data_IF_749651976994
#
_entry.id   IF_749651976994
#
_cell.length_a   1.000
_cell.length_b   1.000
_cell.length_c   1.000
_cell.angle_alpha   90.00
_cell.angle_beta   90.00
_cell.angle_gamma   90.00
#
_symmetry.space_group_name_H-M   'P 1'
#
loop_
_entity.id
_entity.type
_entity.pdbx_description
1 polymer ?
#
# COMPACT_ATOMS: atom_id res chain seq x y z
N UNK A 1 -16.59 -15.62 -26.68
CA UNK A 1 -16.30 -16.60 -25.36
C UNK A 1 -17.24 -15.64 -24.42
N UNK A 2 -18.73 -16.52 -24.04
CA UNK A 2 -19.41 -15.61 -23.09
C UNK A 2 -18.37 -16.11 -21.07
N UNK A 3 -17.87 -16.73 -21.04
CA UNK A 3 -16.86 -17.51 -20.13
C UNK A 3 -15.51 -16.64 -19.78
N UNK A 4 -15.56 -15.31 -20.11
CA UNK A 4 -14.41 -14.20 -19.65
C UNK A 4 -14.67 -14.13 -18.23
N UNK A 5 -13.90 -14.83 -16.93
CA UNK A 5 -13.95 -14.82 -16.22
C UNK A 5 -14.50 -13.71 -15.02
N UNK A 6 -15.60 -13.44 -14.60
CA UNK A 6 -15.68 -12.32 -13.58
C UNK A 6 -14.73 -12.37 -12.75
N UNK A 7 -14.05 -11.01 -12.66
CA UNK A 7 -13.46 -10.11 -12.03
C UNK A 7 -14.50 -10.27 -10.24
N UNK A 8 -14.24 -11.17 -9.64
CA UNK A 8 -15.02 -10.82 -8.37
C UNK A 8 -14.77 -9.26 -7.31
N UNK A 9 -15.32 -8.46 -7.68
CA UNK A 9 -15.01 -7.26 -6.37
C UNK A 9 -14.57 -7.46 -4.85
N UNK A 10 -13.80 -7.16 -4.16
CA UNK A 10 -13.69 -7.11 -2.75
C UNK A 10 -14.33 -5.80 -2.58
N UNK A 11 -15.06 -6.38 -0.98
CA UNK A 11 -15.70 -5.66 -0.24
C UNK A 11 -14.92 -4.54 1.21
N UNK A 12 -14.65 -3.38 0.96
CA UNK A 12 -14.68 -3.02 2.37
C UNK A 12 -15.32 -2.37 2.77
N UNK A 13 -15.31 -2.01 4.23
CA UNK A 13 -16.18 -1.57 5.20
C UNK A 13 -15.61 -0.49 6.28
N UNK A 14 -16.29 0.14 6.39
CA UNK A 14 -15.10 1.25 7.73
C UNK A 14 -16.28 1.12 9.06
N UNK A 15 -15.94 1.07 9.87
CA UNK A 15 -16.61 1.41 11.10
C UNK A 15 -15.66 2.37 12.02
N UNK A 16 -15.60 3.48 11.99
CA UNK A 16 -14.93 4.53 12.31
C UNK A 16 -15.33 4.79 14.20
N UNK A 17 -16.24 4.07 14.53
CA UNK A 17 -16.47 4.52 16.03
C UNK A 17 -16.48 2.88 16.72
N UNK A 18 -15.36 2.22 16.14
CA UNK A 18 -15.31 0.55 16.43
C UNK A 18 -14.03 1.11 18.05
N UNK A 19 -14.37 0.26 18.81
CA UNK A 19 -13.64 0.45 20.20
C UNK A 19 -12.83 -0.54 20.59
N UNK A 20 -12.01 -0.79 20.80
CA UNK A 20 -10.60 -1.43 21.26
C UNK A 20 -10.91 -1.35 23.12
N UNK A 21 -10.52 -2.83 23.48
CA UNK A 21 -10.24 -3.15 24.74
C UNK A 21 -8.90 -2.55 25.20
N UNK A 22 -8.55 -1.75 25.90
CA UNK A 22 -7.28 -1.72 26.31
C UNK A 22 -6.55 -3.02 27.39
N UNK A 23 -5.50 -2.74 27.56
CA UNK A 23 -4.93 -3.74 28.49
C UNK A 23 -5.13 -3.17 29.97
N UNK A 24 -5.94 -1.62 30.23
CA UNK A 24 -6.18 -1.34 31.75
C UNK A 24 -7.71 -1.50 31.71
N UNK A 25 -8.37 -2.40 30.82
CA UNK A 25 -9.89 -2.45 30.98
C UNK A 25 -10.88 -1.68 30.51
N UNK A 26 -10.13 -0.17 30.24
CA UNK A 26 -10.81 0.76 29.62
C UNK A 26 -11.13 0.73 27.96
N UNK A 27 -12.13 1.04 27.35
CA UNK A 27 -12.77 0.96 26.03
C UNK A 27 -12.28 2.50 25.33
N UNK A 28 -11.11 2.36 24.06
CA UNK A 28 -10.85 3.25 23.29
C UNK A 28 -11.29 3.36 21.97
N UNK A 29 -12.48 4.16 21.53
CA UNK A 29 -12.77 4.41 19.72
C UNK A 29 -11.38 4.80 19.13
N UNK A 30 -10.81 3.89 18.47
CA UNK A 30 -9.69 3.71 17.32
C UNK A 30 -9.92 3.48 16.08
N UNK A 31 -11.04 3.14 15.71
CA UNK A 31 -11.87 2.68 14.13
C UNK A 31 -10.99 1.72 13.56
N UNK A 32 -12.11 0.85 12.66
CA UNK A 32 -11.59 -0.22 12.27
C UNK A 32 -11.92 -0.40 10.41
N UNK A 33 -11.18 -1.01 9.83
CA UNK A 33 -11.69 -1.05 8.30
C UNK A 33 -11.95 -3.09 8.11
N UNK A 34 -12.81 -3.25 7.97
CA UNK A 34 -12.97 -4.61 7.48
C UNK A 34 -12.73 -4.92 5.71
N UNK A 35 -12.10 -5.72 5.74
CA UNK A 35 -11.91 -6.42 4.10
C UNK A 35 -12.66 -7.76 3.96
N UNK A 36 -13.67 -8.01 3.36
CA UNK A 36 -13.99 -9.04 2.92
C UNK A 36 -13.76 -9.17 1.21
N UNK A 37 -12.93 -10.89 1.11
CA UNK A 37 -12.14 -11.00 -0.29
C UNK A 37 -13.38 -11.43 -1.06
N UNK A 38 -12.88 -11.30 -2.04
CA UNK A 38 -14.46 -12.05 -3.13
C UNK A 38 -13.78 -13.36 -3.81
N UNK A 39 -14.94 -14.43 -3.43
CA UNK A 39 -14.31 -15.52 -3.41
C UNK A 39 -15.76 -16.54 -4.02
N UNK A 40 -16.57 -16.28 -5.02
CA UNK A 40 -17.50 -16.99 -5.84
C UNK A 40 -19.10 -16.81 -5.06
N UNK A 41 -20.10 -17.52 -4.80
CA UNK A 41 -21.39 -16.94 -4.15
C UNK A 41 -21.52 -16.85 -2.68
N UNK A 42 -20.07 -16.94 -2.15
CA UNK A 42 -19.95 -17.06 -0.82
C UNK A 42 -18.66 -15.93 -0.24
N UNK A 43 -19.10 -14.38 -0.41
CA UNK A 43 -18.41 -13.33 -0.26
C UNK A 43 -18.33 -13.10 1.29
N UNK A 44 -19.40 -13.78 2.25
CA UNK A 44 -19.34 -13.69 3.54
C UNK A 44 -18.85 -15.23 4.48
N UNK A 45 -18.00 -16.12 3.76
CA UNK A 45 -17.75 -17.34 4.38
C UNK A 45 -16.60 -17.39 5.15
N UNK A 46 -15.83 -16.35 4.98
CA UNK A 46 -14.47 -16.34 5.09
C UNK A 46 -14.36 -15.28 6.82
N UNK A 47 -13.25 -15.40 7.15
CA UNK A 47 -13.12 -14.48 8.37
C UNK A 47 -12.78 -12.61 7.54
N UNK A 48 -12.90 -12.02 7.45
CA UNK A 48 -12.67 -10.47 6.96
C UNK A 48 -10.98 -10.37 7.97
N UNK A 49 -10.28 -9.90 6.71
CA UNK A 49 -8.96 -9.13 7.41
C UNK A 49 -9.48 -7.83 7.81
N UNK A 50 -8.61 -7.55 9.02
CA UNK A 50 -8.90 -6.11 9.79
C UNK A 50 -7.81 -5.60 9.77
N UNK A 51 -7.90 -3.81 9.48
CA UNK A 51 -7.24 -3.24 10.27
C UNK A 51 -7.88 -2.46 11.55
N UNK A 52 -7.36 -2.21 12.20
CA UNK A 52 -7.24 -1.53 13.42
C UNK A 52 -6.70 0.08 13.17
N UNK A 53 -7.33 1.03 13.99
CA UNK A 53 -6.36 2.62 14.21
C UNK A 53 -5.88 2.81 15.17
N UNK A 54 -4.59 3.49 15.23
CA UNK A 54 -4.05 3.56 16.17
C UNK A 54 -4.30 4.60 17.08
N UNK A 55 -4.59 5.69 16.40
CA UNK A 55 -4.79 7.09 17.36
C UNK A 55 -6.29 6.95 17.78
N UNK A 56 -6.29 7.43 19.62
CA UNK A 56 -7.47 7.54 19.91
C UNK A 56 -8.38 8.69 19.70
N UNK A 57 -9.56 7.81 19.28
CA UNK A 57 -11.23 9.10 18.61
C UNK A 57 -10.32 9.83 17.25
N UNK A 58 -9.60 8.93 16.43
CA UNK A 58 -9.43 9.38 15.26
C UNK A 58 -9.62 8.89 14.21
N UNK A 59 -11.23 8.45 14.28
CA UNK A 59 -12.14 7.68 13.46
C UNK A 59 -11.75 7.03 11.97
N UNK A 60 -10.88 6.30 12.27
CA UNK A 60 -9.34 5.19 11.53
C UNK A 60 -11.03 4.31 10.63
N UNK A 61 -10.75 4.68 9.45
CA UNK A 61 -12.10 4.51 8.21
C UNK A 61 -13.37 4.95 8.56
N UNK A 62 -13.24 6.68 8.45
CA UNK A 62 -14.36 7.02 8.45
C UNK A 62 -14.51 7.43 6.63
N UNK A 63 -13.49 7.17 5.95
CA UNK A 63 -13.24 7.53 4.70
C UNK A 63 -12.17 6.45 4.11
N UNK A 64 -12.70 5.72 2.37
CA UNK A 64 -12.04 4.77 2.01
C UNK A 64 -12.16 5.33 0.39
N UNK A 65 -10.95 5.48 -0.11
CA UNK A 65 -11.03 5.56 -1.83
C UNK A 65 -10.01 4.29 -2.31
N UNK A 66 -10.50 3.41 -3.24
CA UNK A 66 -9.37 3.12 -4.23
C UNK A 66 -8.36 3.60 -4.91
N UNK A 67 -7.28 3.29 -4.70
CA UNK A 67 -6.28 3.97 -5.73
C UNK A 67 -5.64 3.31 -6.81
N UNK A 68 -6.47 2.13 -7.27
CA UNK A 68 -6.10 1.09 -7.99
C UNK A 68 -4.62 0.18 -8.37
N UNK A 69 -3.92 0.88 -8.66
CA UNK A 69 -2.37 0.21 -8.93
C UNK A 69 -1.68 1.43 -8.71
N UNK A 70 -1.60 2.09 -7.46
CA UNK A 70 -0.73 3.20 -7.36
C UNK A 70 0.93 2.93 -7.60
N UNK A 71 1.28 1.47 -7.47
CA UNK A 71 2.99 1.81 -7.63
C UNK A 71 3.38 0.20 -8.86
N UNK A 72 2.01 0.50 -9.88
CA UNK A 72 2.14 -0.43 -10.67
C UNK A 72 3.06 -1.91 -10.74
N UNK A 73 3.01 -2.69 -9.26
CA UNK A 73 3.53 -3.79 -8.74
C UNK A 73 2.28 -4.71 -9.75
N UNK A 74 1.65 -4.42 -10.14
CA UNK A 74 0.22 -5.41 -11.04
C UNK A 74 -1.12 -5.82 -9.32
N UNK A 75 -0.99 -5.07 -8.71
CA UNK A 75 -2.52 -5.38 -7.72
C UNK A 75 -3.25 -4.19 -7.86
N UNK A 76 -4.34 -4.42 -8.33
CA UNK A 76 -5.42 -3.39 -8.84
C UNK A 76 -5.52 -2.72 -9.96
N UNK A 77 -4.74 -3.33 -10.86
CA UNK A 77 -4.16 -2.89 -12.30
C UNK A 77 -6.01 -3.16 -13.21
N UNK A 78 -6.58 -2.34 -14.10
CA UNK A 78 -7.43 -2.62 -15.26
C UNK A 78 -7.01 -3.88 -16.26
N UNK A 79 -6.25 -4.23 -16.16
CA UNK A 79 -5.82 -5.38 -17.05
C UNK A 79 -5.77 -6.69 -17.20
N UNK A 80 -6.98 -7.11 -17.37
CA UNK A 80 -7.79 -8.77 -17.44
C UNK A 80 -6.78 -9.99 -17.93
N UNK A 81 -5.54 -9.27 -17.72
CA UNK A 81 -4.21 -10.04 -17.87
C UNK A 81 -2.73 -9.64 -17.07
N UNK A 82 -2.93 -10.23 -15.70
CA UNK A 82 -1.52 -9.62 -15.21
C UNK A 82 -0.70 -11.13 -15.68
N UNK A 83 0.15 -10.97 -16.21
CA UNK A 83 1.22 -11.99 -16.38
C UNK A 83 2.23 -12.44 -15.48
N UNK A 84 2.03 -14.07 -14.71
CA UNK A 84 2.91 -14.42 -13.92
C UNK A 84 4.26 -14.03 -14.00
N UNK A 85 5.12 -13.73 -13.06
CA UNK A 85 6.47 -13.62 -13.34
C UNK A 85 7.14 -14.33 -14.58
N UNK A 86 7.90 -13.56 -15.51
CA UNK A 86 9.14 -14.21 -16.12
C UNK A 86 10.01 -14.90 -15.69
N UNK A 87 9.56 -15.81 -16.11
CA UNK A 87 10.68 -17.29 -15.86
C UNK A 87 9.28 -18.81 -15.94
N UNK A 88 8.27 -18.87 -15.93
CA UNK A 88 7.42 -19.57 -16.03
C UNK A 88 6.66 -19.56 -17.17
N UNK A 89 6.76 -20.16 -18.70
CA UNK A 89 6.15 -20.19 -20.29
C UNK A 89 5.13 -19.72 -20.02
N UNK A 90 4.26 -18.91 -20.53
CA UNK A 90 2.82 -19.00 -21.35
C UNK A 90 1.53 -19.62 -20.46
N UNK A 91 2.02 -19.14 -19.17
CA UNK A 91 0.49 -20.01 -18.11
C UNK A 91 -0.02 -18.69 -17.26
N UNK A 92 -1.26 -18.73 -17.94
CA UNK A 92 -2.05 -17.84 -17.28
C UNK A 92 -2.93 -18.28 -16.30
N UNK A 93 -1.76 -17.92 -14.46
CA UNK A 93 -2.57 -18.34 -13.50
C UNK A 93 -3.70 -17.73 -13.37
N UNK A 94 -5.01 -18.17 -13.42
CA UNK A 94 -6.22 -17.68 -12.48
C UNK A 94 -5.90 -17.37 -11.22
N UNK A 95 -4.81 -16.59 -11.09
CA UNK A 95 -4.49 -16.15 -9.50
C UNK A 95 -6.15 -15.25 -8.80
N UNK A 96 -6.44 -14.96 -8.16
CA UNK A 96 -7.12 -14.55 -7.49
C UNK A 96 -7.75 -13.09 -7.95
N UNK A 97 -8.62 -12.60 -7.29
CA UNK A 97 -9.25 -11.37 -7.41
C UNK A 97 -7.89 -10.06 -6.61
N UNK A 98 -7.02 -9.47 -6.92
CA UNK A 98 -6.25 -8.80 -6.47
C UNK A 98 -6.69 -7.27 -5.99
N UNK A 99 -6.29 -7.37 -4.09
CA UNK A 99 -6.97 -5.87 -4.37
C UNK A 99 -6.57 -4.90 -4.98
N UNK A 100 -7.10 -3.74 -5.02
CA UNK A 100 -6.59 -2.71 -5.44
C UNK A 100 -5.82 -2.09 -3.97
N UNK A 101 -4.90 -1.17 -4.43
CA UNK A 101 -4.01 -0.06 -3.25
C UNK A 101 -5.70 0.57 -2.69
N UNK A 102 -5.07 1.23 -1.28
CA UNK A 102 -6.31 1.80 -0.78
C UNK A 102 -6.13 2.70 0.11
N UNK A 103 -6.86 4.17 -0.06
CA UNK A 103 -6.38 5.29 0.76
C UNK A 103 -7.47 5.41 1.87
N UNK A 104 -6.80 5.32 3.17
CA UNK A 104 -8.33 4.90 4.46
C UNK A 104 -7.90 6.51 5.15
N UNK A 105 -9.24 7.06 5.33
CA UNK A 105 -9.01 7.85 6.36
C UNK A 105 -9.24 8.11 8.15
N UNK A 106 -8.03 8.63 8.14
CA UNK A 106 -8.91 9.18 10.01
C UNK A 106 -8.59 10.83 10.20
N UNK A 107 -9.74 11.47 10.35
CA UNK A 107 -9.64 12.59 10.40
C UNK A 107 -9.62 13.46 10.87
N UNK A 108 -9.87 12.83 12.77
CA UNK A 108 -9.78 13.35 13.67
C UNK A 108 -8.22 12.56 14.32
N UNK A 109 -7.36 12.15 13.44
CA UNK A 109 -5.88 11.33 14.06
C UNK A 109 -4.98 12.14 13.73
N UNK A 110 -3.89 12.01 14.35
CA UNK A 110 -2.76 12.74 14.00
C UNK A 110 -2.45 14.08 15.33
N UNK A 111 -1.09 14.64 15.06
CA UNK A 111 -1.02 15.78 15.99
C UNK A 111 -2.26 17.04 16.25
N UNK A 112 -2.60 16.95 17.12
CA UNK A 112 -3.40 18.04 17.21
C UNK A 112 -5.00 17.73 16.67
N UNK A 113 -5.18 16.51 16.47
CA UNK A 113 -6.48 16.12 15.71
C UNK A 113 -6.43 16.61 14.26
N UNK A 114 -5.87 17.20 13.65
CA UNK A 114 -5.98 17.54 12.15
C UNK A 114 -6.44 16.59 11.27
N UNK A 115 -6.04 15.34 11.56
CA UNK A 115 -6.84 14.34 10.32
C UNK A 115 -5.40 13.65 9.71
N UNK A 116 -5.58 12.54 9.19
CA UNK A 116 -4.74 11.75 8.39
C UNK A 116 -4.99 10.92 7.60
N UNK A 117 -4.92 10.53 6.78
CA UNK A 117 -4.27 9.10 5.58
C UNK A 117 -3.39 8.38 5.76
N UNK A 118 -3.72 7.14 5.65
CA UNK A 118 -3.27 5.97 5.37
C UNK A 118 -2.91 5.35 3.91
N UNK A 119 -1.98 4.68 3.33
CA UNK A 119 -2.03 4.18 2.51
C UNK A 119 -1.61 2.75 2.61
N UNK A 120 -2.83 1.78 2.35
CA UNK A 120 -2.34 0.45 2.64
C UNK A 120 -2.36 -0.10 0.67
N UNK A 121 -1.00 -0.98 0.75
CA UNK A 121 -1.00 -1.51 -0.49
C UNK A 121 -1.97 -2.93 -0.82
N UNK A 122 -2.48 -2.98 -1.40
CA UNK A 122 -2.60 -4.48 -2.28
C UNK A 122 -1.73 -5.54 -2.35
N UNK A 123 -2.06 -6.87 -1.83
CA UNK A 123 -0.98 -8.28 -2.27
C UNK A 123 -2.10 -9.54 -2.18
N UNK A 124 -1.36 -10.41 -2.69
CA UNK A 124 -1.80 -12.00 -2.86
C UNK A 124 -3.09 -12.21 -2.31
N UNK A 125 -3.15 -11.96 -0.76
CA UNK A 125 -3.99 -12.31 0.29
C UNK A 125 -4.77 -11.40 0.79
N UNK A 126 -5.21 -10.09 0.11
CA UNK A 126 -5.70 -8.85 0.57
C UNK A 126 -4.57 -7.63 0.70
N UNK A 127 -5.05 -6.58 1.62
CA UNK A 127 -4.01 -5.61 2.02
C UNK A 127 -2.94 -5.50 2.92
N UNK A 128 -1.75 -5.17 2.95
CA UNK A 128 -0.94 -5.02 3.53
C UNK A 128 -1.17 -4.05 5.64
N UNK A 129 -1.17 -5.53 6.56
CA UNK A 129 -1.35 -5.15 7.62
C UNK A 129 -0.61 -3.81 8.06
N UNK A 130 0.34 -3.21 7.49
CA UNK A 130 0.83 -2.06 8.00
C UNK A 130 0.87 -1.15 6.54
N UNK A 131 0.52 0.44 6.66
CA UNK A 131 0.52 1.00 5.72
C UNK A 131 1.83 1.32 5.03
N UNK A 132 1.79 1.28 3.97
CA UNK A 132 3.04 1.65 3.19
C UNK A 132 3.37 3.27 3.17
N UNK A 133 2.07 4.03 3.45
CA UNK A 133 2.36 5.44 3.43
C UNK A 133 1.55 6.20 3.98
N UNK A 134 2.23 7.11 5.21
CA UNK A 134 0.83 8.08 5.95
C UNK A 134 0.82 9.29 5.16
N UNK A 135 0.04 10.29 5.13
CA UNK A 135 -0.13 11.57 4.99
C UNK A 135 -0.26 12.16 6.18
N UNK A 136 -0.01 13.08 6.90
CA UNK A 136 -0.47 13.91 8.00
C UNK A 136 -0.45 14.80 7.23
N UNK A 137 -1.93 15.84 7.55
CA UNK A 137 -2.38 17.01 7.71
C UNK A 137 -1.38 18.39 7.75
N UNK A 138 -0.89 18.67 6.19
CA UNK A 138 -0.51 20.24 5.85
C UNK A 138 -1.46 21.16 5.88
N UNK A 139 -2.55 21.42 6.97
CA UNK A 139 -3.07 22.24 7.16
C UNK A 139 -3.25 22.52 9.00
N UNK A 140 -3.16 23.78 9.55
CA UNK A 140 -3.32 24.05 10.51
C UNK A 140 -4.26 23.97 11.28
N UNK A 141 -4.91 22.86 12.70
CA UNK A 141 -5.98 23.09 12.90
C UNK A 141 -7.13 21.96 13.07
N UNK A 142 -8.31 21.50 13.46
CA UNK A 142 -8.85 20.41 13.23
C UNK A 142 -9.35 20.77 11.90
N UNK A 143 -8.26 20.06 10.72
CA UNK A 143 -8.68 20.52 9.30
C UNK A 143 -9.82 19.33 8.54
N UNK A 144 -9.92 18.39 9.75
CA UNK A 144 -10.42 17.57 9.59
C UNK A 144 -9.91 16.32 7.72
N UNK A 145 -8.76 16.41 7.93
CA UNK A 145 -8.20 16.05 6.71
C UNK A 145 -8.25 14.59 6.37
N UNK A 146 -9.18 14.11 5.38
CA UNK A 146 -9.23 12.61 5.07
C UNK A 146 -10.43 12.29 4.99
N UNK A 147 -11.23 13.24 5.51
CA UNK A 147 -12.67 13.15 5.81
C UNK A 147 -13.34 12.52 4.04
N UNK A 148 -13.34 13.28 3.55
CA UNK A 148 -13.46 13.00 1.75
C UNK A 148 -12.02 12.43 1.22
N UNK A 149 -12.35 11.33 0.33
CA UNK A 149 -10.82 10.77 -0.53
C UNK A 149 -11.79 10.53 -1.72
N UNK A 150 -10.68 10.72 -3.16
CA UNK A 150 -10.77 10.54 -3.80
C UNK A 150 -9.20 10.15 -5.00
N UNK A 151 -9.84 8.85 -5.39
CA UNK A 151 -7.71 8.10 -6.27
C UNK A 151 -8.26 7.81 -7.33
N UNK A 152 -7.42 6.71 -8.28
CA UNK A 152 -7.86 6.14 -8.92
C UNK A 152 -7.84 6.69 -10.60
N UNK A 153 -7.38 7.76 -10.75
CA UNK A 153 -7.36 8.75 -11.15
C UNK A 153 -5.85 9.80 -11.66
N UNK A 154 -5.59 9.47 -12.92
CA UNK A 154 -4.22 10.09 -13.57
C UNK A 154 -4.52 11.27 -14.06
N UNK A 155 -4.28 12.52 -13.42
CA UNK A 155 -4.38 13.99 -13.23
C UNK A 155 -3.46 14.85 -14.29
N UNK A 156 -2.07 13.93 -13.82
CA UNK A 156 -0.92 14.53 -14.81
C UNK A 156 -0.16 13.93 -15.93
N UNK A 157 -0.99 12.64 -16.33
CA UNK A 157 -0.72 11.63 -17.59
C UNK A 157 0.88 11.50 -17.05
N UNK A 158 0.60 10.87 -16.13
CA UNK A 158 2.31 10.89 -16.06
C UNK A 158 2.21 9.10 -16.06
N UNK A 159 0.85 8.39 -15.91
CA UNK A 159 0.55 7.27 -16.07
C UNK A 159 0.11 6.58 -14.84
N UNK A 160 0.62 7.62 -13.69
CA UNK A 160 0.06 6.71 -12.61
C UNK A 160 -0.73 7.39 -11.17
N UNK A 161 -1.62 6.78 -10.78
CA UNK A 161 -2.87 7.42 -10.42
C UNK A 161 -2.85 8.22 -9.02
N UNK A 162 -3.20 9.39 -9.19
CA UNK A 162 -3.04 10.43 -8.00
C UNK A 162 -4.57 10.23 -6.96
N UNK A 163 -4.38 10.96 -6.14
CA UNK A 163 -4.91 11.20 -4.59
C UNK A 163 -5.39 12.55 -4.28
N UNK A 164 -6.70 12.86 -4.21
CA UNK A 164 -7.24 13.93 -3.78
C UNK A 164 -7.92 13.53 -2.43
N UNK A 165 -7.98 15.14 -1.63
CA UNK A 165 -7.61 14.57 0.04
C UNK A 165 -8.88 15.90 0.18
N UNK A 166 -9.98 15.79 0.93
CA UNK A 166 -10.62 16.70 1.22
C UNK A 166 -10.64 17.31 2.50
N UNK A 167 -9.96 18.12 3.06
CA UNK A 167 -9.62 18.67 4.78
C UNK A 167 -11.21 20.33 4.56
N UNK A 168 -12.12 19.71 5.23
CA UNK A 168 -13.37 20.60 5.06
C UNK A 168 -13.18 21.64 6.43
N UNK A 169 -12.56 21.37 7.13
CA UNK A 169 -12.82 22.22 8.70
C UNK A 169 -11.04 22.90 8.10
N UNK A 170 -10.48 23.03 6.80
CA UNK A 170 -9.60 24.02 6.67
C UNK A 170 -9.77 24.53 5.53
N UNK A 171 -11.39 24.47 5.20
CA UNK A 171 -11.77 24.71 3.42
C UNK A 171 -10.96 23.87 2.56
N UNK A 172 -10.21 23.66 2.37
CA UNK A 172 -8.92 23.12 1.70
C UNK A 172 -9.36 22.00 1.00
N UNK A 173 -8.82 21.19 0.09
CA UNK A 173 -8.12 20.59 -0.84
C UNK A 173 -6.77 20.33 -1.01
N UNK A 174 -6.03 18.85 -0.44
CA UNK A 174 -5.13 18.54 -1.19
C UNK A 174 -5.10 17.51 -2.04
N UNK A 175 -4.04 17.70 -3.20
CA UNK A 175 -3.75 16.93 -4.59
C UNK A 175 -2.23 16.45 -4.16
N UNK A 176 -2.53 15.41 -4.00
CA UNK A 176 -0.64 14.34 -4.28
C UNK A 176 -0.81 13.50 -5.36
N UNK A 177 0.39 13.83 -6.58
CA UNK A 177 0.70 13.23 -7.63
C UNK A 177 1.38 11.81 -7.02
N UNK A 178 0.60 11.01 -7.96
CA UNK A 178 1.84 9.48 -8.29
C UNK A 178 2.82 9.37 -8.40
N UNK A 179 4.04 9.07 -8.23
CA UNK A 179 5.60 9.28 -8.77
C UNK A 179 5.64 7.88 -9.25
N UNK A 180 6.49 7.95 -10.45
CA UNK A 180 7.36 7.19 -10.98
C UNK A 180 8.28 6.51 -10.16
N UNK A 181 7.83 4.48 -10.17
CA UNK A 181 8.41 3.92 -9.25
C UNK A 181 9.66 2.72 -10.46
N UNK A 182 10.84 2.67 -9.66
CA UNK A 182 11.60 2.25 -10.24
C UNK A 182 12.75 1.06 -9.42
N UNK A 183 12.59 0.10 -10.14
CA UNK A 183 12.95 -1.15 -9.63
C UNK A 183 14.39 -1.53 -10.33
N UNK A 184 15.68 -1.53 -9.13
CA UNK A 184 17.12 -1.46 -9.23
C UNK A 184 17.29 -2.82 -8.68
N UNK A 185 18.09 -4.00 -9.62
CA UNK A 185 18.43 -5.16 -9.41
C UNK A 185 20.09 -4.85 -9.77
N UNK A 186 20.39 -5.31 -8.00
CA UNK A 186 21.94 -5.57 -8.24
C UNK A 186 22.44 -6.63 -7.93
N UNK A 187 23.84 -7.13 -8.47
CA UNK A 187 24.46 -7.96 -8.41
C UNK A 187 25.77 -8.14 -7.99
N UNK A 188 26.53 -8.74 -6.62
CA UNK A 188 27.78 -8.46 -6.75
C UNK A 188 28.57 -9.61 -6.62
N UNK A 189 29.37 -10.20 -7.45
CA UNK A 189 30.17 -11.35 -7.65
C UNK A 189 31.70 -11.08 -6.98
N UNK A 190 31.89 -11.50 -6.25
CA UNK A 190 32.92 -12.29 -5.49
C UNK A 190 33.70 -13.19 -5.28
N UNK A 191 35.20 -13.81 -5.65
CA UNK A 191 35.48 -15.19 -5.09
C UNK A 191 35.20 -15.72 -3.99
N UNK A 192 34.98 -16.96 -4.21
CA UNK A 192 34.66 -17.69 -2.74
C UNK A 192 36.00 -17.83 -1.90
N UNK A 193 36.81 -17.16 -2.23
CA UNK A 193 37.97 -17.55 -1.24
C UNK A 193 39.42 -16.73 -2.03
N UNK A 194 39.94 -16.31 -1.31
CA UNK A 194 41.71 -15.78 -1.67
C UNK A 194 42.46 -16.64 -1.32
N UNK A 195 43.36 -16.68 -2.70
CA UNK A 195 44.90 -17.57 -2.12
C UNK A 195 45.67 -16.55 -2.00
N UNK A 196 46.07 -16.84 -0.53
CA UNK A 196 47.19 -15.23 -0.16
C UNK A 196 48.90 -15.99 -0.76
N UNK A 197 49.05 -16.98 -1.18
CA UNK A 197 50.23 -17.31 -1.87
C UNK A 197 50.11 -16.59 -3.41
N UNK A 198 48.97 -16.84 -4.37
CA UNK A 198 48.63 -16.05 -5.43
C UNK A 198 48.68 -14.39 -5.21
N UNK A 199 49.98 -14.10 -5.43
CA UNK A 199 50.02 -12.67 -5.66
C UNK A 199 50.27 -11.95 -7.00
N UNK A 200 48.60 -11.99 -7.38
CA UNK A 200 48.35 -11.76 -9.20
C UNK A 200 48.50 -9.80 -9.32
N UNK A 201 48.82 -9.27 -8.33
CA UNK A 201 48.58 -8.02 -8.31
C UNK A 201 49.55 -7.30 -7.89
N UNK A 202 49.80 -5.92 -8.83
CA UNK A 202 50.89 -4.90 -7.71
C UNK A 202 50.90 -3.50 -7.71
N UNK A 203 50.98 -3.23 -5.92
CA UNK A 203 50.64 -1.95 -5.84
C UNK A 203 51.44 -0.85 -6.47
N UNK A 204 50.74 0.56 -6.91
CA UNK A 204 51.39 1.19 -7.77
C UNK A 204 52.69 2.03 -7.44
N UNK A 205 52.58 2.46 -5.39
CA UNK A 205 53.47 3.28 -5.23
C UNK A 205 54.77 2.08 -4.58
N UNK A 206 54.58 1.03 -4.46
CA UNK A 206 55.50 0.31 -3.78
C UNK A 206 56.17 -1.02 -4.55
N UNK A 207 55.49 -1.50 -5.49
CA UNK A 207 55.91 -2.38 -6.16
C UNK A 207 56.07 -3.69 -5.77
N UNK A 208 54.84 -3.94 -4.78
CA UNK A 208 54.71 -4.74 -4.12
C UNK A 208 53.71 -5.72 -4.41
N UNK A 209 53.83 -7.09 -4.95
CA UNK A 209 52.88 -8.37 -4.70
C UNK A 209 52.00 -8.53 -3.88
N UNK A 210 50.83 -8.07 -4.25
CA UNK A 210 49.54 -8.53 -3.30
C UNK A 210 48.66 -9.95 -4.26
N UNK A 211 47.93 -9.87 -3.13
CA UNK A 211 46.57 -11.47 -3.72
C UNK A 211 45.35 -10.44 -3.70
N UNK A 212 44.11 -10.87 -4.43
CA UNK A 212 43.11 -10.56 -4.96
C UNK A 212 42.31 -11.36 -4.79
#
# INVERSE_FOLDING_TARGET
DPHAGRRQDDLLVGAPLYMVRRPDGQRSEVGRLYLYLGGGQRLLTRSPQTLTGTHPYGRFAAAIASLGDLDKDGYGGNTGLTRACAGMGDLWVLMSPVSPDVAVGAPLGGDGGSGQVFIFRGQSEGLMQVPTQRLDSPFPGPAAFGFALRGATDLDSNGYPDLMVGAYGAAKVALYWGQPVVVAQAQLSVPDGLNPELLACELPSSHTRVSW
#
